data_IF_627457448054
#
_entry.id   IF_627457448054
#
_cell.length_a   1.000
_cell.length_b   1.000
_cell.length_c   1.000
_cell.angle_alpha   90.00
_cell.angle_beta   90.00
_cell.angle_gamma   90.00
#
_symmetry.space_group_name_H-M   'P 1'
#
loop_
_entity.id
_entity.type
_entity.pdbx_description
1 polymer ?
#
# COMPACT_ATOMS: atom_id res chain seq x y z
N UNK A 1 -37.95 -100.89 28.73
CA UNK A 1 -36.33 -99.92 27.81
C UNK A 1 -36.72 -100.46 26.56
N UNK A 2 -36.49 -100.15 25.31
CA UNK A 2 -35.79 -98.79 25.17
C UNK A 2 -36.07 -98.16 23.74
N UNK A 3 -35.87 -96.33 24.70
CA UNK A 3 -35.32 -95.84 23.10
C UNK A 3 -36.26 -95.37 21.83
N UNK A 4 -36.06 -94.20 20.78
CA UNK A 4 -35.05 -93.39 20.45
C UNK A 4 -35.20 -92.75 19.63
N UNK A 5 -35.43 -91.26 19.53
CA UNK A 5 -34.15 -90.12 20.01
C UNK A 5 -34.55 -88.72 19.61
N UNK A 6 -34.35 -87.79 20.18
CA UNK A 6 -34.57 -86.25 19.44
C UNK A 6 -33.36 -84.68 19.55
N UNK A 7 -33.36 -84.41 18.64
CA UNK A 7 -32.70 -82.71 19.10
C UNK A 7 -32.90 -81.88 17.90
N UNK A 8 -33.30 -80.40 17.95
CA UNK A 8 -32.71 -79.32 17.70
C UNK A 8 -33.42 -78.94 16.20
N UNK A 9 -33.09 -77.96 15.29
CA UNK A 9 -32.48 -76.49 15.54
C UNK A 9 -33.46 -75.57 14.76
N UNK A 10 -33.86 -74.55 15.06
CA UNK A 10 -33.60 -73.10 15.52
C UNK A 10 -33.53 -72.01 14.39
N UNK A 11 -34.09 -71.17 14.70
CA UNK A 11 -34.17 -69.63 13.84
C UNK A 11 -35.70 -69.18 13.09
N UNK A 12 -35.53 -68.12 14.58
CA UNK A 12 -35.44 -67.04 14.72
C UNK A 12 -35.32 -65.64 13.92
N UNK A 13 -36.36 -64.92 14.71
CA UNK A 13 -36.26 -63.47 13.92
C UNK A 13 -37.82 -62.70 14.42
N UNK A 14 -37.84 -62.39 15.93
CA UNK A 14 -39.26 -62.24 16.08
C UNK A 14 -39.87 -60.28 15.81
N UNK A 15 -40.69 -60.18 14.90
CA UNK A 15 -41.13 -59.17 15.17
C UNK A 15 -41.88 -58.72 16.39
N UNK A 16 -42.10 -56.96 16.63
CA UNK A 16 -42.89 -56.72 17.34
C UNK A 16 -43.82 -57.10 18.77
N UNK A 17 -43.08 -56.54 19.56
CA UNK A 17 -43.40 -55.94 20.71
C UNK A 17 -44.21 -54.52 21.63
N UNK A 18 -45.30 -54.05 21.22
CA UNK A 18 -45.99 -53.44 22.48
C UNK A 18 -45.00 -51.82 22.67
N UNK A 19 -45.89 -50.96 22.49
CA UNK A 19 -46.03 -49.46 23.19
C UNK A 19 -46.70 -48.76 22.28
N UNK A 20 -48.33 -48.70 22.62
CA UNK A 20 -48.90 -47.83 23.64
C UNK A 20 -48.72 -46.47 23.27
N UNK A 21 -50.45 -46.42 23.11
CA UNK A 21 -51.25 -44.91 23.57
C UNK A 21 -51.53 -43.74 23.43
N UNK A 22 -52.35 -43.23 22.47
CA UNK A 22 -53.18 -41.96 22.44
C UNK A 22 -53.22 -40.82 23.72
N UNK A 23 -53.48 -39.72 23.57
CA UNK A 23 -54.89 -38.92 23.12
C UNK A 23 -54.50 -37.84 22.46
N UNK A 24 -56.09 -37.50 21.89
CA UNK A 24 -56.52 -36.21 21.23
C UNK A 24 -56.70 -35.36 22.41
N UNK A 25 -56.40 -34.24 21.31
CA UNK A 25 -57.45 -32.80 21.56
C UNK A 25 -56.66 -32.21 22.91
N UNK A 26 -56.81 -30.70 22.67
CA UNK A 26 -57.18 -29.53 23.26
C UNK A 26 -55.68 -29.02 24.69
N UNK A 27 -55.42 -28.02 24.23
CA UNK A 27 -55.37 -26.71 24.59
C UNK A 27 -54.35 -25.45 24.27
N UNK A 28 -54.79 -24.60 24.21
CA UNK A 28 -54.20 -23.28 23.71
C UNK A 28 -53.75 -22.96 21.83
N UNK A 29 -53.43 -21.87 21.30
CA UNK A 29 -53.40 -20.79 21.71
C UNK A 29 -53.64 -19.86 20.71
N UNK A 30 -54.76 -18.95 21.86
CA UNK A 30 -55.93 -17.98 21.20
C UNK A 30 -54.61 -16.49 21.29
N UNK A 31 -53.85 -16.52 20.42
CA UNK A 31 -53.16 -15.24 20.62
C UNK A 31 -52.55 -14.69 19.28
N UNK A 32 -52.62 -14.91 17.75
CA UNK A 32 -52.23 -14.39 16.83
C UNK A 32 -53.70 -13.22 16.02
N UNK A 33 -54.40 -12.46 17.16
CA UNK A 33 -54.92 -11.41 17.00
C UNK A 33 -54.47 -10.26 16.59
N UNK A 34 -53.85 -9.53 15.47
CA UNK A 34 -53.33 -8.04 15.81
C UNK A 34 -52.07 -7.48 16.26
N UNK A 35 -50.66 -7.74 15.27
CA UNK A 35 -49.67 -6.54 14.94
C UNK A 35 -49.08 -6.53 13.50
N UNK A 36 -50.19 -6.63 12.87
CA UNK A 36 -49.91 -6.08 11.45
C UNK A 36 -50.01 -4.61 11.21
N UNK A 37 -49.08 -3.58 12.06
CA UNK A 37 -49.33 -2.85 12.48
C UNK A 37 -47.57 -1.93 12.39
N UNK A 38 -47.13 -0.65 11.89
CA UNK A 38 -46.27 0.27 11.84
C UNK A 38 -44.62 -0.54 10.98
N UNK A 39 -44.46 -0.80 10.27
CA UNK A 39 -43.41 -0.26 9.48
C UNK A 39 -43.27 0.65 8.28
N UNK A 40 -43.63 1.76 8.54
CA UNK A 40 -44.33 2.70 7.97
C UNK A 40 -43.94 3.62 8.33
N UNK A 41 -43.09 4.36 9.12
CA UNK A 41 -42.52 5.69 9.28
C UNK A 41 -41.21 5.70 9.84
N UNK A 42 -39.91 5.17 8.92
CA UNK A 42 -38.73 5.93 8.95
C UNK A 42 -38.51 6.25 7.67
N UNK A 43 -39.03 6.75 6.66
CA UNK A 43 -38.97 7.30 5.13
C UNK A 43 -38.67 8.76 5.50
N UNK A 44 -37.55 9.70 6.28
CA UNK A 44 -37.29 11.02 6.29
C UNK A 44 -36.30 10.64 7.37
N UNK A 45 -35.02 9.93 7.41
CA UNK A 45 -33.78 10.26 7.51
C UNK A 45 -32.53 9.81 6.47
N UNK A 46 -33.36 9.38 5.57
CA UNK A 46 -32.19 8.76 4.29
C UNK A 46 -31.48 10.07 3.81
N UNK A 47 -31.70 11.54 3.59
CA UNK A 47 -30.88 12.10 3.09
C UNK A 47 -29.59 12.83 3.69
N UNK A 48 -30.03 12.69 5.16
CA UNK A 48 -28.66 13.03 6.23
C UNK A 48 -27.98 12.10 6.31
N UNK A 49 -28.57 10.32 6.69
CA UNK A 49 -27.41 9.68 6.67
C UNK A 49 -26.49 9.11 5.89
N UNK A 50 -26.87 9.42 4.51
CA UNK A 50 -26.16 9.72 3.02
C UNK A 50 -24.89 10.56 2.86
N UNK A 51 -25.11 11.64 3.26
CA UNK A 51 -24.74 13.05 3.63
C UNK A 51 -23.51 12.58 4.80
N UNK A 52 -23.51 12.24 5.70
CA UNK A 52 -22.82 11.65 7.10
C UNK A 52 -21.77 10.61 6.52
N UNK A 53 -22.19 9.63 5.44
CA UNK A 53 -21.36 8.61 4.95
C UNK A 53 -20.54 9.13 3.95
N UNK A 54 -20.64 10.05 3.07
CA UNK A 54 -19.99 11.15 2.50
C UNK A 54 -18.91 11.55 3.06
N UNK A 55 -19.23 12.37 4.06
CA UNK A 55 -18.64 12.83 4.90
C UNK A 55 -17.40 12.21 5.61
N UNK A 56 -17.52 10.95 5.79
CA UNK A 56 -17.04 9.67 6.46
C UNK A 56 -15.30 9.39 4.91
N UNK A 57 -16.11 9.17 4.01
CA UNK A 57 -15.54 8.93 2.70
C UNK A 57 -14.32 10.43 2.41
N UNK A 58 -15.04 11.61 2.51
CA UNK A 58 -14.04 12.37 2.40
C UNK A 58 -13.33 12.81 3.00
N UNK A 59 -13.67 12.56 4.34
CA UNK A 59 -12.07 12.46 5.37
C UNK A 59 -11.27 11.21 5.32
N UNK A 60 -11.74 10.33 4.54
CA UNK A 60 -10.99 9.25 4.64
C UNK A 60 -9.75 9.63 3.30
N UNK A 61 -10.61 10.27 2.43
CA UNK A 61 -9.42 10.93 0.68
C UNK A 61 -8.93 11.51 1.76
N UNK A 62 -9.20 13.01 2.14
CA UNK A 62 -8.40 14.14 2.94
C UNK A 62 -7.52 13.36 3.95
N UNK A 63 -7.66 12.09 4.44
CA UNK A 63 -6.66 12.02 5.57
C UNK A 63 -5.05 11.52 4.30
N UNK A 64 -5.66 10.49 3.53
CA UNK A 64 -4.57 9.67 2.60
C UNK A 64 -4.35 10.99 1.82
N UNK A 65 -5.13 11.90 1.46
CA UNK A 65 -4.49 12.47 0.36
C UNK A 65 -3.11 13.85 1.02
N UNK A 66 -3.75 13.82 2.41
CA UNK A 66 -2.57 14.62 3.24
C UNK A 66 -1.30 14.21 3.45
N UNK A 67 -1.31 12.83 3.47
CA UNK A 67 0.03 11.93 3.47
C UNK A 67 1.00 12.02 2.47
N UNK A 68 0.62 12.02 1.49
CA UNK A 68 0.70 11.76 -0.36
C UNK A 68 1.20 13.11 -0.18
N UNK A 69 0.66 14.56 -0.21
CA UNK A 69 1.01 15.75 -0.12
C UNK A 69 2.23 16.12 0.85
N UNK A 70 2.22 15.69 1.83
CA UNK A 70 3.55 15.47 2.45
C UNK A 70 4.32 15.05 2.27
N UNK A 71 4.27 13.85 1.76
CA UNK A 71 5.78 13.35 0.76
C UNK A 71 5.95 14.15 -0.68
N UNK A 72 5.12 14.25 -1.03
CA UNK A 72 5.66 15.53 -2.54
C UNK A 72 6.07 16.36 -1.97
N UNK A 73 5.60 17.27 -0.72
CA UNK A 73 6.36 18.25 0.07
C UNK A 73 7.60 18.28 0.81
N UNK A 74 8.07 16.76 1.12
CA UNK A 74 9.07 16.42 0.94
C UNK A 74 10.40 16.99 0.71
N UNK A 75 11.45 17.98 1.02
CA UNK A 75 12.37 19.14 0.58
C UNK A 75 13.07 18.02 -0.41
N UNK A 76 13.44 16.63 -0.15
CA UNK A 76 14.36 15.72 -0.77
C UNK A 76 13.96 14.99 -2.31
N UNK A 77 12.38 15.54 -2.19
CA UNK A 77 11.74 15.06 -3.26
C UNK A 77 11.93 16.38 -4.78
N UNK A 78 11.83 17.46 -3.92
CA UNK A 78 12.10 18.93 -5.61
C UNK A 78 13.64 18.88 -5.64
N UNK A 79 14.74 18.52 -4.30
CA UNK A 79 16.00 18.28 -4.89
C UNK A 79 16.57 17.25 -5.45
N UNK A 80 15.70 15.87 -5.93
CA UNK A 80 15.97 15.02 -6.45
C UNK A 80 14.80 15.39 -8.35
N UNK A 81 13.91 15.91 -8.14
CA UNK A 81 13.46 16.50 -9.26
C UNK A 81 14.32 17.69 -10.01
N UNK A 82 14.74 18.70 -9.51
CA UNK A 82 15.84 19.89 -9.62
C UNK A 82 17.04 19.40 -10.13
N UNK A 83 17.91 18.50 -9.65
CA UNK A 83 18.92 17.66 -10.19
C UNK A 83 18.93 17.02 -11.14
N UNK A 84 17.64 15.92 -11.48
CA UNK A 84 17.29 15.13 -12.27
C UNK A 84 16.69 16.23 -13.77
N UNK A 85 16.46 17.21 -13.65
CA UNK A 85 15.63 17.75 -15.04
C UNK A 85 17.20 18.95 -15.18
N UNK A 86 17.89 18.85 -14.22
CA UNK A 86 18.99 19.78 -14.67
C UNK A 86 20.08 18.81 -15.48
N UNK A 87 20.41 17.52 -14.84
CA UNK A 87 21.05 16.18 -15.61
C UNK A 87 20.26 16.14 -17.03
N UNK A 88 19.06 15.96 -16.86
CA UNK A 88 18.42 15.86 -18.35
C UNK A 88 18.82 17.15 -19.07
N UNK A 89 18.61 18.36 -18.73
CA UNK A 89 19.25 19.84 -19.71
C UNK A 89 20.49 19.76 -19.94
N UNK A 90 21.40 19.44 -18.82
CA UNK A 90 22.73 19.38 -19.97
C UNK A 90 23.28 17.99 -20.74
N UNK A 91 22.89 17.09 -20.27
CA UNK A 91 23.04 15.73 -21.07
C UNK A 91 22.54 16.29 -22.38
N UNK A 92 21.01 16.35 -22.39
CA UNK A 92 20.67 17.01 -23.71
C UNK A 92 21.14 18.21 -25.05
N UNK A 93 21.97 19.17 -23.87
CA UNK A 93 22.89 20.29 -24.93
C UNK A 93 24.13 19.84 -25.10
N UNK A 94 24.81 19.00 -24.70
CA UNK A 94 25.82 18.05 -24.99
C UNK A 94 25.44 17.33 -26.04
N UNK A 95 24.53 16.00 -26.20
CA UNK A 95 24.20 15.33 -27.09
C UNK A 95 23.89 16.27 -28.20
N UNK A 96 22.86 17.38 -28.12
CA UNK A 96 22.88 18.19 -29.36
C UNK A 96 24.42 18.75 -29.89
N UNK A 97 25.01 18.93 -29.48
CA UNK A 97 26.39 19.68 -29.78
C UNK A 97 27.17 18.48 -30.50
N UNK A 98 26.99 17.03 -30.20
CA UNK A 98 27.95 16.13 -30.37
C UNK A 98 27.07 15.75 -31.88
N UNK A 99 25.99 15.46 -31.71
CA UNK A 99 25.13 14.80 -32.94
C UNK A 99 24.59 16.03 -34.13
N UNK A 100 24.74 17.17 -34.03
CA UNK A 100 24.40 18.48 -34.94
C UNK A 100 25.55 18.35 -36.51
N UNK A 101 24.64 18.15 -37.20
CA UNK A 101 25.48 17.83 -38.52
C UNK A 101 25.72 16.53 -39.20
N UNK A 102 26.01 15.26 -37.80
CA UNK A 102 25.90 13.90 -38.38
C UNK A 102 24.68 13.35 -38.16
N UNK A 103 23.63 13.45 -37.51
CA UNK A 103 22.60 12.94 -37.18
C UNK A 103 21.42 13.42 -38.08
N UNK A 104 21.29 12.67 -38.83
CA UNK A 104 19.76 13.41 -39.60
C UNK A 104 18.25 13.88 -38.88
N UNK A 105 18.71 12.78 -37.57
CA UNK A 105 16.89 12.88 -37.02
C UNK A 105 17.13 13.95 -35.62
N UNK A 106 18.37 14.89 -35.31
CA UNK A 106 18.24 14.90 -34.34
C UNK A 106 19.25 17.07 -35.01
N UNK A 107 18.10 17.49 -35.44
CA UNK A 107 18.72 18.90 -36.18
C UNK A 107 18.33 19.78 -35.53
N UNK A 108 17.46 20.20 -34.13
CA UNK A 108 17.18 21.26 -33.30
C UNK A 108 17.36 20.56 -31.97
N UNK A 109 17.78 21.46 -31.08
CA UNK A 109 18.17 20.83 -29.62
C UNK A 109 16.44 20.69 -28.86
N UNK A 110 15.00 20.93 -29.86
CA UNK A 110 14.26 20.28 -29.13
C UNK A 110 13.97 18.98 -29.25
N UNK A 111 14.51 18.19 -30.50
CA UNK A 111 15.15 16.92 -31.53
C UNK A 111 15.65 16.39 -30.13
N UNK A 112 16.66 16.52 -29.61
CA UNK A 112 17.68 15.93 -28.44
C UNK A 112 16.93 16.36 -27.11
N UNK A 113 15.90 17.29 -26.71
CA UNK A 113 15.38 17.16 -25.51
C UNK A 113 14.21 16.38 -25.38
N UNK A 114 13.56 16.06 -26.77
CA UNK A 114 12.55 15.09 -27.20
C UNK A 114 13.14 13.85 -26.46
N UNK A 115 14.18 13.51 -27.18
CA UNK A 115 15.23 12.20 -26.94
C UNK A 115 15.22 11.81 -25.75
N UNK A 116 15.52 13.43 -24.80
CA UNK A 116 15.89 13.11 -23.53
C UNK A 116 14.96 13.01 -22.47
N UNK A 117 13.91 13.25 -22.88
CA UNK A 117 12.82 13.11 -21.60
C UNK A 117 12.27 11.61 -22.20
N UNK A 118 12.04 11.39 -23.59
CA UNK A 118 11.99 10.13 -23.55
C UNK A 118 12.56 8.87 -23.14
N UNK A 119 14.07 9.34 -23.04
CA UNK A 119 14.53 8.33 -22.23
C UNK A 119 14.67 8.13 -20.86
N UNK A 120 14.91 9.35 -20.47
CA UNK A 120 15.04 9.29 -18.68
C UNK A 120 13.37 8.99 -17.89
N UNK A 121 12.07 9.39 -18.68
CA UNK A 121 11.31 8.80 -18.78
C UNK A 121 11.28 6.99 -19.21
N UNK A 122 11.80 6.25 -19.78
CA UNK A 122 12.29 4.97 -20.25
C UNK A 122 11.04 4.56 -20.79
N UNK A 123 10.60 5.56 -21.85
CA UNK A 123 9.43 5.61 -23.19
C UNK A 123 9.92 5.05 -24.37
N UNK A 124 10.90 5.60 -24.35
CA UNK A 124 12.24 5.09 -25.52
C UNK A 124 11.86 4.69 -26.65
N UNK A 125 11.20 6.01 -27.66
CA UNK A 125 10.31 5.79 -28.60
C UNK A 125 11.10 5.17 -30.14
N UNK A 126 12.32 5.83 -30.15
CA UNK A 126 13.27 5.00 -30.79
C UNK A 126 13.50 5.74 -32.08
N UNK A 127 12.51 6.23 -32.22
CA UNK A 127 12.39 7.46 -33.29
C UNK A 127 13.66 8.82 -33.78
N UNK A 128 14.34 9.27 -32.57
CA UNK A 128 15.56 10.24 -32.21
C UNK A 128 16.53 9.26 -31.35
N UNK A 129 17.47 9.19 -31.94
CA UNK A 129 18.80 8.47 -30.97
C UNK A 129 20.11 8.87 -31.75
N UNK A 130 20.52 9.17 -30.58
CA UNK A 130 22.12 9.33 -30.60
C UNK A 130 23.38 8.46 -31.47
N UNK A 131 24.06 8.55 -32.55
CA UNK A 131 24.69 8.10 -33.22
C UNK A 131 26.41 7.94 -32.80
N UNK A 132 27.02 9.07 -32.12
CA UNK A 132 27.98 9.25 -32.16
C UNK A 132 28.37 8.15 -30.71
N UNK A 133 29.32 7.87 -30.80
CA UNK A 133 30.02 6.95 -30.21
C UNK A 133 30.00 7.91 -28.56
N UNK A 134 30.34 9.61 -28.51
CA UNK A 134 30.66 9.80 -26.95
C UNK A 134 28.60 10.14 -27.18
N UNK A 135 28.21 10.37 -27.76
CA UNK A 135 26.69 10.63 -27.63
C UNK A 135 25.97 9.46 -26.90
N UNK A 136 26.43 8.38 -27.48
CA UNK A 136 25.69 6.88 -26.60
C UNK A 136 26.59 6.84 -25.56
N UNK A 137 27.44 7.22 -24.95
CA UNK A 137 28.06 7.26 -23.74
C UNK A 137 26.97 8.13 -22.81
N UNK A 138 26.95 9.16 -23.35
CA UNK A 138 25.61 10.61 -22.33
C UNK A 138 24.56 9.76 -22.23
N UNK A 139 23.88 9.09 -23.48
CA UNK A 139 22.77 8.33 -23.28
C UNK A 139 22.43 7.19 -22.03
N UNK A 140 23.45 6.26 -22.10
CA UNK A 140 23.67 5.41 -21.21
C UNK A 140 24.03 5.71 -19.58
N UNK A 141 24.34 7.15 -19.59
CA UNK A 141 24.16 7.84 -18.33
C UNK A 141 22.86 8.25 -17.78
N UNK A 142 22.43 8.54 -18.90
CA UNK A 142 20.92 9.18 -18.77
C UNK A 142 19.84 8.33 -18.77
N UNK A 143 20.48 7.36 -18.95
CA UNK A 143 19.07 5.76 -18.73
C UNK A 143 19.42 5.63 -17.44
N UNK A 144 20.57 5.35 -17.10
CA UNK A 144 21.14 5.08 -15.27
C UNK A 144 20.24 6.34 -14.09
N UNK A 145 20.05 7.47 -14.56
CA UNK A 145 19.53 9.01 -13.85
C UNK A 145 18.27 8.62 -14.20
N UNK A 146 17.81 8.39 -15.11
CA UNK A 146 16.38 8.10 -15.08
C UNK A 146 15.69 6.81 -14.31
N UNK A 147 16.48 5.53 -14.07
CA UNK A 147 16.30 4.87 -13.56
C UNK A 147 16.55 4.79 -12.06
N UNK A 148 17.87 5.53 -11.35
CA UNK A 148 18.31 6.40 -9.88
C UNK A 148 16.67 6.84 -9.64
N UNK A 149 16.63 8.15 -10.50
CA UNK A 149 15.08 8.52 -10.20
C UNK A 149 13.66 8.12 -10.00
N UNK A 150 13.32 7.09 -10.45
CA UNK A 150 12.38 6.67 -10.34
C UNK A 150 12.12 5.45 -9.07
N UNK A 151 13.71 4.51 -8.70
CA UNK A 151 14.03 3.99 -7.91
C UNK A 151 13.95 4.98 -6.14
N UNK A 152 14.22 5.99 -6.49
CA UNK A 152 14.03 7.10 -5.56
C UNK A 152 12.79 7.84 -5.25
N UNK A 153 11.88 7.94 -6.17
CA UNK A 153 10.81 8.13 -6.07
C UNK A 153 9.63 6.95 -5.78
N UNK A 154 9.90 6.22 -5.88
CA UNK A 154 9.04 4.44 -5.16
C UNK A 154 9.84 4.35 -3.80
N UNK A 155 10.83 4.40 -3.74
CA UNK A 155 11.59 4.25 -2.29
C UNK A 155 11.24 5.30 -1.28
N UNK A 156 10.34 6.56 -1.53
CA UNK A 156 10.31 7.78 -1.08
C UNK A 156 8.71 7.20 -0.62
N UNK A 157 7.66 6.83 -1.45
CA UNK A 157 6.47 6.45 -1.73
C UNK A 157 6.57 5.06 -0.53
N UNK A 158 7.13 3.87 -0.35
CA UNK A 158 7.14 2.99 0.24
C UNK A 158 7.63 3.09 1.71
N UNK A 159 8.62 4.08 1.61
CA UNK A 159 9.32 4.52 3.33
C UNK A 159 8.15 5.40 3.89
N UNK A 160 7.40 5.89 3.45
CA UNK A 160 6.51 6.85 4.12
C UNK A 160 5.07 5.82 4.40
N UNK A 161 4.75 5.15 3.48
CA UNK A 161 3.85 3.31 3.71
C UNK A 161 4.23 2.57 5.10
N UNK A 162 5.50 1.98 4.51
CA UNK A 162 6.17 1.36 5.21
C UNK A 162 5.91 1.55 6.68
N UNK A 163 6.37 3.19 6.96
CA UNK A 163 6.78 3.50 8.41
C UNK A 163 5.55 3.79 8.94
N UNK A 164 4.14 3.80 8.45
CA UNK A 164 2.86 3.70 9.19
C UNK A 164 2.51 2.14 9.61
N UNK A 165 3.14 0.96 8.68
CA UNK A 165 2.63 0.05 8.74
C UNK A 165 3.53 -1.35 9.77
N UNK A 166 4.76 -0.71 9.91
CA UNK A 166 5.59 -1.37 10.71
C UNK A 166 5.53 -0.74 12.40
N UNK A 167 5.04 0.30 12.08
CA UNK A 167 4.56 0.74 13.66
C UNK A 167 3.11 0.65 14.69
N UNK A 168 2.57 -0.80 13.23
CA UNK A 168 1.52 -0.94 13.85
C UNK A 168 2.09 -2.20 14.57
N UNK A 169 2.34 -2.93 13.05
CA UNK A 169 2.91 -5.05 13.73
C UNK A 169 3.98 -5.11 14.58
N UNK A 170 4.38 -3.95 15.01
CA UNK A 170 5.51 -3.95 15.83
C UNK A 170 4.66 -4.72 17.35
N UNK A 171 5.40 -5.44 17.49
CA UNK A 171 5.15 -6.23 18.96
C UNK A 171 5.49 -5.25 20.22
N UNK A 172 4.81 -6.09 21.46
CA UNK A 172 4.46 -4.43 22.77
C UNK A 172 6.42 -4.38 23.07
N UNK A 173 6.75 -5.86 22.94
CA UNK A 173 8.41 -5.90 23.51
C UNK A 173 9.21 -4.95 22.38
N UNK A 174 9.26 -5.36 21.25
CA UNK A 174 10.09 -4.38 20.31
C UNK A 174 9.53 -2.59 20.27
N UNK A 175 8.31 -2.67 20.51
CA UNK A 175 7.99 -1.12 20.57
C UNK A 175 8.69 -0.63 21.89
N UNK A 176 8.94 -1.34 22.84
CA UNK A 176 9.90 -1.01 23.91
C UNK A 176 11.13 -0.76 23.74
N UNK A 177 11.85 -1.90 22.73
CA UNK A 177 12.97 -1.99 22.74
C UNK A 177 13.56 -0.82 21.83
N UNK A 178 12.36 -0.12 20.74
CA UNK A 178 12.62 0.53 19.62
C UNK A 178 12.41 2.20 20.55
N UNK A 179 11.94 2.13 21.91
CA UNK A 179 11.74 3.58 22.71
C UNK A 179 13.15 3.72 23.34
N UNK A 180 13.98 2.70 24.19
CA UNK A 180 15.09 2.65 24.71
C UNK A 180 16.17 2.92 23.62
N UNK A 181 16.41 2.22 22.37
CA UNK A 181 16.88 2.85 21.49
C UNK A 181 16.92 4.66 20.98
N UNK A 182 15.60 4.77 21.21
CA UNK A 182 15.73 5.87 20.30
C UNK A 182 15.70 6.95 21.80
N UNK A 183 15.68 6.32 23.04
CA UNK A 183 16.61 7.58 24.23
C UNK A 183 17.84 7.11 24.36
N UNK A 184 18.47 6.14 24.11
CA UNK A 184 20.07 6.27 23.68
C UNK A 184 20.27 7.18 22.56
N UNK A 185 20.20 7.10 21.55
CA UNK A 185 20.45 7.80 20.49
C UNK A 185 19.95 9.44 20.88
N UNK A 186 19.03 10.03 21.61
CA UNK A 186 18.87 11.49 21.95
C UNK A 186 20.20 11.42 22.92
N UNK A 187 20.18 11.08 23.93
CA UNK A 187 21.67 10.90 25.06
C UNK A 187 22.79 11.41 24.47
N UNK A 188 22.78 10.56 23.40
CA UNK A 188 24.35 11.05 22.81
C UNK A 188 24.53 12.12 22.04
N UNK A 189 23.14 12.39 21.12
CA UNK A 189 22.79 14.13 20.45
C UNK A 189 22.79 15.02 21.67
N UNK A 190 22.80 14.61 22.47
CA UNK A 190 23.03 15.70 23.90
C UNK A 190 24.21 15.78 24.07
N UNK A 191 25.07 15.01 24.27
CA UNK A 191 26.42 14.50 24.87
C UNK A 191 26.90 15.74 23.51
N UNK A 192 27.15 15.33 22.48
CA UNK A 192 27.56 15.76 21.56
C UNK A 192 27.30 17.26 21.36
N UNK A 193 26.11 17.83 21.69
CA UNK A 193 25.71 19.07 22.12
C UNK A 193 26.02 19.63 23.15
N UNK A 194 26.27 19.28 24.07
CA UNK A 194 26.97 20.09 24.97
C UNK A 194 28.41 20.01 24.95
N UNK A 195 29.51 18.96 24.49
CA UNK A 195 31.07 19.32 23.68
C UNK A 195 30.91 20.09 22.72
N UNK A 196 30.30 20.09 21.65
CA UNK A 196 30.31 21.42 21.50
C UNK A 196 29.98 22.96 21.62
N UNK A 197 29.23 22.62 22.71
CA UNK A 197 29.33 24.07 23.36
C UNK A 197 30.44 24.23 24.80
N UNK A 198 30.97 23.64 25.21
CA UNK A 198 32.56 23.68 26.02
C UNK A 198 33.65 23.95 25.14
N UNK A 199 33.83 23.63 24.06
CA UNK A 199 34.08 23.69 22.52
C UNK A 199 34.65 25.71 22.46
N UNK A 200 33.09 26.16 22.61
CA UNK A 200 32.95 27.26 22.02
C UNK A 200 32.73 28.70 23.45
N UNK A 201 33.27 27.93 24.33
CA UNK A 201 33.60 28.86 25.82
C UNK A 201 34.94 28.49 25.63
N UNK A 202 35.93 27.77 25.74
CA UNK A 202 37.07 26.93 25.75
C UNK A 202 38.20 28.16 24.32
N UNK A 203 37.13 28.64 23.28
CA UNK A 203 38.14 29.38 22.55
C UNK A 203 37.91 30.77 22.43
N UNK A 204 36.80 31.29 23.88
CA UNK A 204 36.67 32.51 24.21
C UNK A 204 37.55 33.16 25.23
#
# INVERSE_FOLDING_TARGET
MPAQRGRRTAGAGSDRKDARRRPRLEQGHRLIRRARFSRSTRLSFGKSAALSDISRVLKLIKRETRNLIRAFLHPAFFYLVIIGNGILVAATLVVYHLEKGVNPHMKSYFDSLWWGVTTITTVGFGDTVPITAPGRWIGIGLMYTGTVLFISFTGMLVTHWLREEVEKELTPLEREMLQELKAQVQIEKSLRRIEERLERLEKK
#
